data_IF_152318315956
#
_entry.id   IF_152318315956
#
_cell.length_a   1.000
_cell.length_b   1.000
_cell.length_c   1.000
_cell.angle_alpha   90.00
_cell.angle_beta   90.00
_cell.angle_gamma   90.00
#
_symmetry.space_group_name_H-M   'P 1'
#
loop_
_entity.id
_entity.type
_entity.pdbx_description
1 polymer ?
#
# COMPACT_ATOMS: atom_id res chain seq x y z
N UNK A 1 18.28 14.92 50.12
CA UNK A 1 19.09 14.42 49.31
C UNK A 1 18.34 13.67 48.36
N UNK A 2 18.68 14.65 47.12
CA UNK A 2 18.05 14.28 46.09
C UNK A 2 19.04 12.93 45.29
N UNK A 3 18.20 11.77 44.96
CA UNK A 3 18.52 10.71 44.16
C UNK A 3 18.36 11.14 42.74
N UNK A 4 18.76 11.27 41.88
CA UNK A 4 18.66 11.94 40.23
C UNK A 4 17.76 10.44 39.98
N UNK A 5 16.41 10.74 40.01
CA UNK A 5 15.43 9.79 39.00
C UNK A 5 16.24 10.49 37.88
N UNK A 6 17.07 9.00 37.78
CA UNK A 6 17.22 8.67 36.18
C UNK A 6 15.54 8.19 35.57
N UNK A 7 15.35 8.82 34.92
CA UNK A 7 14.57 8.91 33.68
C UNK A 7 14.50 7.83 33.13
N UNK A 8 15.24 6.38 33.50
CA UNK A 8 15.27 5.45 32.45
C UNK A 8 14.63 5.81 31.17
N UNK A 9 15.06 6.57 30.18
CA UNK A 9 14.21 6.13 28.79
C UNK A 9 13.92 4.98 28.31
N UNK A 10 13.45 4.28 28.43
CA UNK A 10 12.73 3.29 27.87
C UNK A 10 12.70 3.69 26.35
N UNK A 11 13.72 3.87 25.40
CA UNK A 11 13.16 3.68 24.00
C UNK A 11 12.84 2.58 24.10
N UNK A 12 11.40 2.65 23.88
CA UNK A 12 10.76 0.46 23.60
C UNK A 12 11.32 0.82 22.19
N UNK A 13 12.61 0.35 22.13
CA UNK A 13 12.96 -0.62 20.99
C UNK A 13 11.94 -1.64 21.32
N UNK A 14 10.85 -1.44 20.76
CA UNK A 14 9.66 -2.55 20.11
C UNK A 14 10.80 -3.01 18.70
N UNK A 15 10.72 -4.46 18.31
CA UNK A 15 11.22 -4.85 16.92
C UNK A 15 11.00 -3.91 15.67
N UNK A 16 12.36 -3.39 15.23
CA UNK A 16 12.02 -2.52 14.36
C UNK A 16 11.04 -3.09 13.47
N UNK A 17 10.18 -2.73 13.26
CA UNK A 17 8.51 -3.11 12.31
C UNK A 17 9.39 -2.59 10.59
N UNK A 18 8.98 -3.60 10.30
CA UNK A 18 9.35 -3.70 8.70
C UNK A 18 8.69 -2.26 8.19
N UNK A 19 8.96 -1.07 7.61
CA UNK A 19 8.33 -0.36 6.91
C UNK A 19 7.24 -1.02 5.96
N UNK A 20 6.05 -1.03 6.25
CA UNK A 20 5.01 -1.04 5.43
C UNK A 20 5.25 -0.47 4.10
N UNK A 21 4.49 -0.97 3.18
CA UNK A 21 4.37 0.24 1.90
C UNK A 21 3.41 1.12 2.18
N UNK A 22 4.21 2.23 1.04
CA UNK A 22 3.21 4.06 1.36
C UNK A 22 2.84 3.93 0.07
N UNK A 23 1.26 4.45 -0.21
CA UNK A 23 1.07 4.69 -1.60
C UNK A 23 1.14 6.01 -1.89
N UNK A 24 1.97 6.24 -2.68
CA UNK A 24 2.67 8.09 -2.66
C UNK A 24 1.64 8.36 -3.93
N UNK A 25 1.23 8.00 -5.02
CA UNK A 25 0.09 8.20 -5.24
C UNK A 25 -0.84 7.01 -6.01
N UNK A 26 -2.17 7.39 -6.81
CA UNK A 26 -2.76 6.32 -6.76
C UNK A 26 -3.85 7.42 -7.90
N UNK A 27 -4.70 6.62 -9.13
CA UNK A 27 -5.91 7.45 -9.70
C UNK A 27 -6.36 6.12 -10.38
N UNK A 28 -7.49 6.36 -10.51
CA UNK A 28 -8.57 5.47 -11.23
C UNK A 28 -9.37 6.52 -12.74
N UNK A 29 -8.99 5.95 -13.86
CA UNK A 29 -9.46 6.19 -15.01
C UNK A 29 -10.44 5.78 -15.66
N UNK A 30 -11.60 5.32 -16.00
CA UNK A 30 -12.18 4.44 -16.54
C UNK A 30 -12.32 4.65 -18.33
N UNK A 31 -12.37 3.32 -18.60
CA UNK A 31 -12.08 3.03 -19.76
C UNK A 31 -13.76 2.39 -20.90
N UNK A 32 -13.22 1.64 -21.93
CA UNK A 32 -14.40 0.69 -22.46
C UNK A 32 -14.48 -0.56 -21.91
N UNK A 33 -13.10 -0.43 -21.50
CA UNK A 33 -13.33 -2.15 -21.01
C UNK A 33 -12.99 -2.26 -19.33
N UNK A 34 -13.31 -1.83 -18.67
CA UNK A 34 -12.44 -1.26 -17.39
C UNK A 34 -12.22 -0.35 -17.01
N UNK A 35 -11.97 -0.19 -15.82
CA UNK A 35 -10.99 0.72 -15.31
C UNK A 35 -9.43 0.44 -15.22
N UNK A 36 -8.40 1.49 -14.88
CA UNK A 36 -7.15 1.46 -15.30
C UNK A 36 -6.75 1.92 -13.61
N UNK A 37 -6.23 0.95 -13.00
CA UNK A 37 -5.65 2.03 -11.18
C UNK A 37 -4.34 1.98 -11.55
N UNK A 38 -3.62 3.09 -11.35
CA UNK A 38 -2.37 3.51 -11.40
C UNK A 38 -1.87 3.92 -9.96
N UNK A 39 -1.14 2.76 -9.58
CA UNK A 39 -0.88 3.12 -8.15
C UNK A 39 1.38 2.97 -7.80
N UNK A 40 1.62 4.25 -7.74
CA UNK A 40 2.77 4.63 -7.33
C UNK A 40 3.15 4.17 -5.33
N UNK A 41 4.40 3.23 -5.51
CA UNK A 41 4.12 2.86 -3.71
C UNK A 41 6.00 3.49 -3.61
N UNK A 42 5.99 3.60 -2.32
CA UNK A 42 7.33 3.65 -1.84
C UNK A 42 7.68 2.18 -0.82
N UNK A 43 8.74 1.80 -0.58
CA UNK A 43 9.12 0.66 0.27
C UNK A 43 10.10 0.19 -0.01
N UNK A 44 11.38 0.35 1.03
CA UNK A 44 12.12 -0.09 0.66
C UNK A 44 12.92 -1.55 0.81
N UNK A 45 12.14 -1.70 -0.58
CA UNK A 45 12.65 -3.69 -0.74
C UNK A 45 14.51 -3.79 -0.78
N UNK A 46 14.08 -4.91 -0.17
CA UNK A 46 15.82 -5.33 0.13
C UNK A 46 16.59 -6.26 -0.13
N UNK A 47 15.16 -6.61 -1.49
CA UNK A 47 15.50 -8.03 -2.14
C UNK A 47 14.42 -9.25 -1.70
N UNK A 48 14.36 -10.41 -2.04
CA UNK A 48 13.53 -11.36 -2.35
C UNK A 48 12.51 -11.62 -0.58
N UNK A 49 13.92 -11.13 0.73
CA UNK A 49 12.89 -11.78 1.76
C UNK A 49 12.15 -10.61 2.31
N UNK A 50 12.26 -8.85 1.75
CA UNK A 50 11.66 -8.38 1.73
C UNK A 50 11.37 -6.95 0.68
N UNK A 51 10.11 -7.58 0.29
CA UNK A 51 9.64 -6.32 -1.02
C UNK A 51 8.37 -6.42 -0.88
N UNK A 52 7.17 -5.56 -1.50
CA UNK A 52 5.99 -5.00 -1.80
C UNK A 52 5.97 -5.94 -3.04
N UNK A 53 4.88 -6.50 -2.70
CA UNK A 53 4.61 -7.73 -3.18
C UNK A 53 3.57 -8.09 -4.02
N UNK A 54 2.51 -6.85 -3.56
CA UNK A 54 1.24 -6.62 -4.31
C UNK A 54 0.13 -5.31 -3.84
N UNK A 55 -0.80 -4.94 -4.69
CA UNK A 55 -1.84 -4.30 -4.06
C UNK A 55 -3.02 -4.75 -4.72
N UNK A 56 -3.95 -4.54 -3.66
CA UNK A 56 -5.47 -4.66 -4.05
C UNK A 56 -6.39 -3.72 -3.95
N UNK A 57 -7.26 -3.53 -5.06
CA UNK A 57 -8.15 -2.31 -5.25
C UNK A 57 -9.83 -3.18 -4.60
N UNK A 58 -10.13 -2.25 -3.54
CA UNK A 58 -11.17 -2.38 -2.76
C UNK A 58 -12.21 -1.52 -2.85
N UNK A 59 -13.27 -2.22 -2.68
CA UNK A 59 -15.08 -1.46 -2.63
C UNK A 59 -15.30 -0.67 -1.40
N UNK A 60 -15.85 0.37 -0.87
CA UNK A 60 -15.50 1.09 0.07
C UNK A 60 -16.37 0.23 1.46
N UNK A 61 -16.95 -1.24 1.57
CA UNK A 61 -17.36 -2.38 2.25
C UNK A 61 -16.29 -3.24 2.25
N UNK A 62 -15.20 -2.74 1.37
CA UNK A 62 -14.38 -3.99 1.62
C UNK A 62 -13.85 -5.23 0.33
N UNK A 63 -14.91 -5.45 -0.40
CA UNK A 63 -15.17 -6.05 -1.17
C UNK A 63 -13.79 -5.59 -2.18
N UNK A 64 -13.13 -6.77 -2.45
CA UNK A 64 -11.59 -6.95 -3.46
C UNK A 64 -12.55 -6.68 -4.76
N UNK A 65 -12.02 -5.65 -5.58
CA UNK A 65 -12.53 -5.58 -6.70
C UNK A 65 -11.39 -5.96 -8.27
N UNK A 66 -10.05 -5.89 -7.46
CA UNK A 66 -8.84 -6.11 -7.98
C UNK A 66 -7.38 -6.55 -7.43
N UNK A 67 -6.67 -6.99 -8.45
CA UNK A 67 -5.46 -7.64 -7.49
C UNK A 67 -4.37 -7.63 -8.74
N UNK A 68 -3.18 -6.10 -7.87
CA UNK A 68 -2.19 -6.50 -9.15
C UNK A 68 -0.93 -7.01 -8.06
N UNK A 69 -0.51 -8.30 -8.80
CA UNK A 69 0.61 -9.04 -8.15
C UNK A 69 1.72 -7.94 -8.39
N UNK A 70 2.93 -8.14 -7.90
CA UNK A 70 4.06 -7.43 -7.93
C UNK A 70 4.99 -8.71 -8.04
N UNK A 71 6.06 -8.97 -8.86
CA UNK A 71 6.80 -9.87 -9.74
C UNK A 71 7.96 -10.64 -8.94
N UNK A 72 8.23 -8.90 -8.34
CA UNK A 72 9.98 -9.40 -7.86
C UNK A 72 10.47 -7.78 -7.04
N UNK A 73 11.26 -8.01 -6.25
CA UNK A 73 11.72 -6.63 -5.56
C UNK A 73 11.91 -5.32 -6.48
N UNK A 74 11.68 -3.97 -6.01
CA UNK A 74 12.59 -3.07 -6.64
C UNK A 74 13.38 -2.28 -6.04
N UNK A 75 14.65 -2.64 -5.82
CA UNK A 75 15.50 -2.27 -4.74
C UNK A 75 16.07 -0.91 -4.99
N UNK A 76 16.14 -0.99 -6.58
CA UNK A 76 17.36 0.41 -7.21
C UNK A 76 15.70 1.36 -7.76
N UNK A 77 14.51 0.68 -7.82
CA UNK A 77 13.49 2.05 -8.06
C UNK A 77 12.96 2.03 -7.37
N UNK A 78 12.73 3.43 -6.66
CA UNK A 78 11.86 3.81 -5.56
C UNK A 78 11.48 5.28 -6.32
N UNK A 79 10.47 5.74 -6.00
CA UNK A 79 9.35 5.30 -5.84
C UNK A 79 9.04 4.64 -7.57
N UNK A 80 8.06 3.32 -7.69
CA UNK A 80 7.76 2.85 -8.77
C UNK A 80 5.96 2.61 -8.96
N UNK A 81 5.56 2.55 -9.92
CA UNK A 81 4.52 2.94 -10.45
C UNK A 81 3.99 1.58 -11.46
N UNK A 82 2.64 1.42 -10.80
CA UNK A 82 2.45 -0.25 -11.54
C UNK A 82 0.81 0.08 -11.47
N UNK A 83 0.34 -0.82 -12.83
CA UNK A 83 -1.35 -0.90 -13.65
C UNK A 83 -1.56 -1.87 -12.97
N UNK A 84 -3.19 -1.75 -13.09
CA UNK A 84 -4.35 -2.65 -12.94
C UNK A 84 -4.94 -2.36 -14.13
N UNK A 85 -5.39 -2.82 -15.40
CA UNK A 85 -6.31 -2.69 -16.14
C UNK A 85 -7.54 -3.02 -16.03
N UNK A 86 -8.88 -3.00 -16.75
CA UNK A 86 -10.23 -4.20 -16.51
C UNK A 86 -10.72 -4.42 -14.98
N UNK A 87 -10.45 -3.32 -14.22
CA UNK A 87 -11.03 -3.56 -12.83
C UNK A 87 -12.24 -3.13 -12.97
N UNK A 88 -13.60 -4.10 -13.06
CA UNK A 88 -14.87 -3.28 -12.74
C UNK A 88 -15.26 -2.80 -11.18
N UNK A 89 -15.61 -1.84 -11.57
CA UNK A 89 -16.14 -0.88 -10.50
C UNK A 89 -17.59 -0.54 -10.60
N UNK A 90 -17.88 -0.75 -9.73
CA UNK A 90 -19.78 -0.93 -9.54
C UNK A 90 -19.83 0.90 -9.62
N UNK A 91 -21.15 1.16 -10.80
CA UNK A 91 -21.54 2.54 -11.24
C UNK A 91 -21.81 3.21 -9.36
N UNK A 92 -22.13 3.14 -8.53
CA UNK A 92 -22.53 3.90 -7.48
C UNK A 92 -21.60 3.79 -6.69
N UNK A 93 -20.37 3.81 -6.94
CA UNK A 93 -19.07 3.84 -5.91
C UNK A 93 -18.36 5.82 -6.74
N UNK A 94 -18.47 6.34 -5.39
CA UNK A 94 -17.58 7.53 -5.85
C UNK A 94 -15.97 7.51 -4.93
N UNK A 95 -15.18 6.35 -4.63
CA UNK A 95 -13.87 6.17 -4.45
C UNK A 95 -14.50 4.60 -4.10
N UNK A 96 -12.65 4.42 -4.46
CA UNK A 96 -12.07 2.83 -4.22
C UNK A 96 -11.31 2.85 -3.23
N UNK A 97 -10.36 1.49 -2.39
CA UNK A 97 -9.49 1.81 -1.10
C UNK A 97 -8.85 1.33 -1.97
N UNK A 98 -7.27 1.49 -1.72
CA UNK A 98 -5.93 0.86 -1.99
C UNK A 98 -5.00 0.12 -1.19
N UNK A 99 -4.82 -0.74 -1.26
CA UNK A 99 -4.38 -1.47 0.06
C UNK A 99 -2.85 -2.60 -0.44
N UNK A 100 -1.87 -1.93 -0.35
CA UNK A 100 -0.90 -2.71 -0.45
C UNK A 100 -0.78 -3.63 0.54
N UNK A 101 0.31 -4.53 0.41
CA UNK A 101 0.91 -5.80 0.99
C UNK A 101 2.81 -5.72 0.95
N UNK A 102 3.77 -6.27 1.80
CA UNK A 102 4.90 -6.20 1.74
C UNK A 102 5.15 -7.93 2.29
N UNK A 103 6.05 -8.77 1.97
CA UNK A 103 6.35 -10.02 1.88
C UNK A 103 6.28 -10.51 3.81
N UNK A 104 7.05 -9.28 4.12
CA UNK A 104 7.01 -9.84 6.08
C UNK A 104 5.95 -9.49 6.54
N UNK A 105 4.87 -8.34 6.50
CA UNK A 105 4.02 -7.47 7.55
C UNK A 105 2.79 -8.00 6.83
N UNK A 106 2.58 -8.54 5.53
CA UNK A 106 1.73 -8.58 5.21
C UNK A 106 0.14 -7.45 4.06
N UNK A 107 -0.50 -7.87 4.79
CA UNK A 107 -1.45 -6.31 4.35
C UNK A 107 -1.58 -5.09 5.22
N UNK A 108 -0.96 -3.83 4.56
CA UNK A 108 -1.30 -2.90 5.65
C UNK A 108 -2.42 -2.85 5.58
N UNK A 109 -2.70 -1.76 7.33
CA UNK A 109 -4.20 -1.85 8.26
C UNK A 109 -5.35 -0.69 7.97
N UNK A 110 -4.19 0.30 7.14
CA UNK A 110 -4.85 1.74 6.42
C UNK A 110 -5.09 1.69 5.22
N UNK A 111 -5.72 0.81 4.01
CA UNK A 111 -5.84 1.27 3.17
C UNK A 111 -6.23 3.25 2.16
N UNK A 112 -5.51 3.17 1.20
CA UNK A 112 -5.66 4.60 0.59
C UNK A 112 -6.70 4.83 0.03
N UNK A 113 -7.50 6.12 0.33
CA UNK A 113 -8.37 6.23 -0.43
C UNK A 113 -8.64 7.10 -1.73
N UNK A 114 -8.82 6.42 -2.80
CA UNK A 114 -8.93 7.14 -4.20
C UNK A 114 -10.29 7.20 -4.57
N UNK A 115 -10.41 9.00 -4.77
CA UNK A 115 -11.64 9.49 -5.49
C UNK A 115 -11.73 9.22 -7.02
N UNK A 116 -13.14 8.52 -7.72
CA UNK A 116 -13.15 8.20 -8.87
C UNK A 116 -14.14 9.85 -9.75
N UNK A 117 -13.08 9.84 -10.62
CA UNK A 117 -13.79 11.58 -11.29
C UNK A 117 -14.23 10.55 -12.93
N UNK A 118 -15.67 10.42 -12.86
CA UNK A 118 -16.22 9.48 -14.03
C UNK A 118 -16.45 11.12 -15.05
#
# INVERSE_FOLDING_TARGET
MHRPVLAALLLATGPALAEAPVVVAAEALPGGSGWTVSVTLRHPDTGWDHYASGWEVLAPDGARLGYRELTHPHVDEQPFTRNLSGVEIPDGLDHVLIRPRCTLDGWVAAPTRVDLVR
#
